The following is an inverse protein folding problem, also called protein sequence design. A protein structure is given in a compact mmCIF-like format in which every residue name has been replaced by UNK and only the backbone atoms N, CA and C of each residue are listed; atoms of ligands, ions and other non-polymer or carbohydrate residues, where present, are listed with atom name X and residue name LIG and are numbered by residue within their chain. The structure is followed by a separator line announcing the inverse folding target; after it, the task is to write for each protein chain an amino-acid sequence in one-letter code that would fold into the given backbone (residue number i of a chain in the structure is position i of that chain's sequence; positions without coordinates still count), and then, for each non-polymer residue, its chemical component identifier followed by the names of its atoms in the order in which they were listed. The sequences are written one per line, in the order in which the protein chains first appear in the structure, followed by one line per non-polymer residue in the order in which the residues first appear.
data_IF_747278139303
#
_entry.id   IF_747278139303
#
_cell.length_a   1.000
_cell.length_b   1.000
_cell.length_c   1.000
_cell.angle_alpha   90.00
_cell.angle_beta   90.00
_cell.angle_gamma   90.00
#
_symmetry.space_group_name_H-M   'P 1'
#
loop_
_entity.id
_entity.type
_entity.pdbx_description
1 polymer ?
#
# COMPACT_ATOMS: atom_id res chain seq x y z
N UNK A 1 -3.88 17.19 17.42
CA UNK A 1 -4.39 17.86 16.11
C UNK A 1 -5.40 17.19 15.08
N UNK A 2 -6.28 17.82 14.19
CA UNK A 2 -7.19 17.34 13.31
C UNK A 2 -5.76 16.67 12.05
N UNK A 3 -5.47 15.79 11.20
CA UNK A 3 -4.67 15.02 10.76
C UNK A 3 -5.59 15.01 9.53
N UNK A 4 -5.36 15.32 8.18
CA UNK A 4 -6.21 14.18 6.71
C UNK A 4 -4.78 13.73 5.98
N UNK A 5 -5.22 12.40 6.20
CA UNK A 5 -4.27 11.41 4.85
C UNK A 5 -4.55 11.54 3.60
N UNK A 6 -3.83 12.15 3.18
CA UNK A 6 -3.82 11.85 1.48
C UNK A 6 -3.03 10.85 1.02
N UNK A 7 -3.57 9.75 0.29
CA UNK A 7 -3.02 8.87 -0.20
C UNK A 7 -3.95 7.84 -1.23
N UNK A 8 -3.54 7.05 -1.93
CA UNK A 8 -4.31 6.35 -3.17
C UNK A 8 -5.62 5.61 -2.44
N UNK A 9 -6.68 6.08 -2.95
CA UNK A 9 -7.94 5.24 -2.23
C UNK A 9 -8.34 3.77 -2.97
N UNK A 10 -7.63 3.01 -3.42
CA UNK A 10 -7.88 1.88 -4.11
C UNK A 10 -8.50 0.69 -3.48
N UNK A 11 -9.61 0.35 -3.80
CA UNK A 11 -10.71 -0.08 -3.04
C UNK A 11 -10.23 -1.76 -3.64
N UNK A 12 -9.16 -2.45 -4.46
CA UNK A 12 -9.59 -3.51 -4.66
C UNK A 12 -7.66 -3.82 -4.83
N UNK A 13 -7.06 -3.40 -3.86
CA UNK A 13 -5.29 -3.39 -3.60
C UNK A 13 -5.14 -3.58 -2.03
N UNK A 14 -5.02 -4.45 -2.00
CA UNK A 14 -4.47 -4.76 -0.51
C UNK A 14 -3.22 -4.03 0.39
N UNK A 15 -2.77 -3.71 0.14
CA UNK A 15 -1.29 -3.04 0.15
C UNK A 15 -1.97 -1.82 0.56
N UNK A 16 -2.39 -1.31 -0.25
CA UNK A 16 -3.00 0.46 -0.25
C UNK A 16 -4.16 0.25 1.34
N UNK A 17 -5.00 -0.37 1.26
CA UNK A 17 -6.04 -0.55 2.17
C UNK A 17 -4.98 -0.77 3.80
N UNK A 18 -4.25 -1.99 3.60
CA UNK A 18 -3.55 -1.97 4.79
C UNK A 18 -2.24 -0.81 5.59
N UNK A 19 -1.46 -0.49 4.22
CA UNK A 19 -0.97 0.93 4.66
C UNK A 19 -1.29 2.03 5.32
N UNK A 20 -2.83 2.50 4.53
CA UNK A 20 -3.65 3.15 5.05
C UNK A 20 -3.87 3.21 6.39
N UNK A 21 -4.87 1.81 6.70
CA UNK A 21 -5.23 1.38 8.19
C UNK A 21 -4.01 1.84 8.51
N UNK A 22 -2.42 1.31 8.64
CA UNK A 22 -1.81 1.10 9.53
C UNK A 22 -1.34 2.93 10.07
N UNK A 23 -0.84 3.57 9.09
CA UNK A 23 -0.86 4.78 8.88
C UNK A 23 -1.69 5.94 9.90
N UNK A 24 -3.02 5.41 9.64
CA UNK A 24 -4.26 6.31 10.45
C UNK A 24 -3.95 5.50 12.11
N UNK A 25 -3.90 4.41 12.25
CA UNK A 25 -3.34 3.80 13.53
C UNK A 25 -2.17 4.36 14.30
N UNK A 26 -1.03 4.72 13.34
CA UNK A 26 0.14 5.48 13.98
C UNK A 26 -0.44 6.85 14.30
N UNK A 27 -0.96 7.16 13.42
CA UNK A 27 -0.97 8.79 13.90
C UNK A 27 -2.04 9.13 14.93
N UNK A 28 -3.37 7.74 15.26
CA UNK A 28 -3.88 7.96 15.92
C UNK A 28 -3.66 7.60 17.13
N UNK A 29 -2.47 6.87 17.65
CA UNK A 29 -1.46 6.46 18.58
C UNK A 29 -0.42 7.26 19.66
N UNK A 30 -0.38 8.88 18.56
CA UNK A 30 0.36 9.64 18.65
C UNK A 30 -0.60 10.77 18.91
N UNK A 31 -2.01 10.46 19.35
CA UNK A 31 -3.06 11.45 19.98
C UNK A 31 -3.97 12.40 19.37
N UNK A 32 -4.05 12.00 17.99
CA UNK A 32 -4.48 12.99 16.72
C UNK A 32 -5.50 12.43 16.45
N UNK A 33 -6.36 13.15 15.84
CA UNK A 33 -8.01 13.07 14.95
C UNK A 33 -7.80 12.70 13.78
N UNK A 34 -7.64 11.73 12.88
CA UNK A 34 -7.00 11.43 11.60
C UNK A 34 -8.34 10.57 10.71
N UNK A 35 -8.46 11.59 10.01
CA UNK A 35 -9.34 10.98 8.42
C UNK A 35 -8.75 10.50 7.56
N UNK A 36 -9.06 9.81 6.43
CA UNK A 36 -8.37 9.26 5.16
C UNK A 36 -8.94 10.61 4.11
N UNK A 37 -8.69 11.05 3.53
CA UNK A 37 -9.76 11.65 2.23
C UNK A 37 -9.83 10.62 1.28
N UNK A 38 -10.91 10.81 0.51
CA UNK A 38 -11.68 10.21 -0.24
C UNK A 38 -11.17 10.74 -1.99
N UNK A 39 -9.94 10.57 -2.38
CA UNK A 39 -9.50 11.43 -3.46
C UNK A 39 -9.77 10.27 -5.02
N UNK A 40 -10.52 11.41 -5.36
CA UNK A 40 -11.24 10.89 -6.77
C UNK A 40 -10.48 11.28 -7.84
N UNK A 41 -9.60 10.59 -8.21
CA UNK A 41 -8.89 10.76 -9.76
C UNK A 41 -9.42 9.69 -10.34
N UNK A 42 -10.20 10.26 -11.68
CA UNK A 42 -10.48 9.25 -12.58
C UNK A 42 -9.71 8.94 -13.46
N UNK A 43 -9.47 7.43 -13.41
CA UNK A 43 -8.49 7.11 -14.53
C UNK A 43 -9.86 7.49 -15.98
N UNK A 44 -9.24 8.31 -16.98
CA UNK A 44 -10.00 8.37 -18.27
C UNK A 44 -10.55 7.02 -19.30
N UNK A 45 -10.06 6.08 -18.13
CA UNK A 45 -10.28 4.60 -19.09
C UNK A 45 -11.25 3.97 -18.80
N UNK A 46 -12.37 4.67 -18.58
CA UNK A 46 -13.63 3.96 -18.56
C UNK A 46 -14.77 5.13 -19.35
N UNK A 47 -15.13 4.20 -20.60
CA UNK A 47 -15.75 4.74 -21.53
C UNK A 47 -17.29 4.28 -21.37
N UNK A 48 -18.43 4.76 -21.89
CA UNK A 48 -19.67 4.28 -21.94
C UNK A 48 -20.91 4.58 -20.66
N UNK A 49 -22.11 3.94 -20.53
CA UNK A 49 -23.01 3.95 -19.67
C UNK A 49 -22.53 4.00 -18.33
N UNK A 50 -21.83 2.66 -18.30
CA UNK A 50 -20.81 2.79 -16.69
C UNK A 50 -20.35 3.72 -16.32
N UNK A 51 -19.06 4.57 -17.27
CA UNK A 51 -18.45 5.60 -16.86
C UNK A 51 -19.63 6.97 -16.25
N UNK A 52 -21.07 6.98 -16.96
CA UNK A 52 -21.79 7.99 -16.85
C UNK A 52 -22.43 7.92 -15.34
N UNK A 53 -23.42 6.34 -14.99
CA UNK A 53 -23.46 5.74 -13.78
C UNK A 53 -22.54 6.22 -12.46
N UNK A 54 -20.95 5.98 -12.90
CA UNK A 54 -20.44 6.11 -11.67
C UNK A 54 -20.22 6.99 -11.52
N UNK A 55 -19.58 7.97 -12.28
CA UNK A 55 -19.75 9.67 -12.51
C UNK A 55 -21.23 10.38 -11.41
N UNK A 56 -21.96 9.81 -11.74
CA UNK A 56 -23.21 10.37 -10.93
C UNK A 56 -23.67 9.90 -9.55
N UNK A 57 -23.16 8.65 -9.31
CA UNK A 57 -23.65 7.87 -8.31
C UNK A 57 -22.46 7.72 -7.57
N UNK A 58 -21.20 7.48 -7.81
CA UNK A 58 -19.72 7.48 -7.38
C UNK A 58 -19.88 5.81 -6.97
N UNK A 59 -18.56 5.05 -7.32
CA UNK A 59 -18.04 3.95 -7.92
C UNK A 59 -18.70 2.86 -6.50
N UNK A 60 -18.75 3.17 -5.27
CA UNK A 60 -19.39 2.65 -4.15
C UNK A 60 -20.61 3.23 -3.36
N UNK A 61 -21.71 4.03 -4.12
CA UNK A 61 -23.02 4.12 -3.91
C UNK A 61 -23.71 3.10 -3.60
N UNK A 62 -24.53 2.88 -3.00
CA UNK A 62 -25.12 2.06 -2.62
C UNK A 62 -25.94 1.19 -3.96
N UNK A 63 -26.57 2.00 -5.02
CA UNK A 63 -27.02 1.31 -5.95
C UNK A 63 -26.32 0.69 -7.29
N UNK A 64 -24.96 1.78 -7.18
CA UNK A 64 -23.37 0.87 -7.88
C UNK A 64 -23.50 -0.66 -7.07
N UNK A 65 -23.45 -0.61 -6.05
CA UNK A 65 -23.24 -2.00 -5.51
C UNK A 65 -24.55 -3.24 -5.79
N UNK A 66 -25.50 -2.55 -5.89
CA UNK A 66 -27.16 -3.48 -6.14
C UNK A 66 -26.80 -3.62 -7.70
N UNK A 67 -26.48 -2.83 -8.29
CA UNK A 67 -26.27 -3.18 -9.98
C UNK A 67 -25.29 -4.06 -10.08
N UNK A 68 -24.32 -4.39 -9.53
CA UNK A 68 -23.02 -4.66 -9.42
C UNK A 68 -23.90 -6.32 -9.23
N UNK A 69 -24.14 -6.60 -7.97
CA UNK A 69 -24.63 -7.84 -7.57
C UNK A 69 -26.11 -8.49 -7.96
N UNK A 70 -26.66 -7.76 -9.10
CA UNK A 70 -27.74 -8.08 -10.07
C UNK A 70 -27.14 -8.77 -11.03
N UNK A 71 -25.78 -7.96 -11.41
CA UNK A 71 -24.80 -8.62 -12.50
C UNK A 71 -24.15 -9.75 -12.08
N UNK A 72 -23.38 -9.99 -11.10
CA UNK A 72 -23.00 -11.03 -10.22
C UNK A 72 -23.78 -12.68 -10.56
N UNK A 73 -25.04 -12.41 -10.69
CA UNK A 73 -25.86 -13.89 -10.79
C UNK A 73 -25.49 -14.42 -12.18
N UNK A 74 -24.98 -13.47 -12.89
CA UNK A 74 -24.97 -14.15 -14.26
C UNK A 74 -23.41 -15.06 -14.79
N UNK A 75 -22.65 -14.81 -13.76
CA UNK A 75 -21.17 -15.04 -14.33
C UNK A 75 -20.58 -15.76 -12.90
N UNK A 76 -20.04 -16.44 -12.82
CA UNK A 76 -18.76 -17.03 -11.22
C UNK A 76 -18.02 -15.66 -11.30
N UNK A 77 -16.99 -15.39 -12.14
CA UNK A 77 -16.28 -14.13 -12.36
C UNK A 77 -16.87 -12.80 -11.79
N UNK A 78 -18.21 -12.58 -12.29
CA UNK A 78 -18.66 -11.41 -11.61
C UNK A 78 -19.01 -11.49 -10.20
N UNK A 79 -19.57 -12.67 -9.68
CA UNK A 79 -19.88 -13.03 -8.24
C UNK A 79 -18.91 -13.07 -7.65
N UNK A 80 -17.54 -13.63 -7.92
CA UNK A 80 -16.23 -13.40 -6.90
C UNK A 80 -15.92 -12.29 -7.21
N UNK A 81 -15.95 -11.25 -8.01
CA UNK A 81 -15.43 -10.32 -8.26
C UNK A 81 -16.21 -8.80 -7.20
N UNK A 82 -17.61 -9.29 -7.49
CA UNK A 82 -18.71 -8.29 -6.40
C UNK A 82 -17.97 -9.07 -4.88
N UNK A 83 -18.15 -10.30 -4.19
CA UNK A 83 -17.84 -11.17 -2.91
C UNK A 83 -16.54 -9.98 -2.58
N UNK A 84 -15.57 -10.45 -3.33
CA UNK A 84 -14.21 -9.30 -3.01
C UNK A 84 -14.05 -8.32 -2.81
N UNK A 85 -15.25 -7.47 -3.56
CA UNK A 85 -15.15 -5.86 -3.64
C UNK A 85 -15.91 -5.64 -2.23
N UNK A 86 -16.91 -6.45 -1.86
CA UNK A 86 -17.62 -6.14 -1.09
C UNK A 86 -16.64 -6.21 0.39
N UNK A 87 -15.91 -7.74 0.50
CA UNK A 87 -14.85 -8.08 1.40
C UNK A 87 -13.78 -6.38 1.98
N UNK A 88 -13.63 -5.96 0.61
CA UNK A 88 -12.75 -4.93 0.71
C UNK A 88 -13.46 -3.48 1.30
N UNK A 89 -14.59 -3.24 0.95
CA UNK A 89 -15.51 -2.10 1.24
C UNK A 89 -16.05 -2.34 2.72
N UNK A 90 -16.01 -3.49 3.44
CA UNK A 90 -16.70 -3.76 4.81
C UNK A 90 -15.17 -3.64 5.74
N UNK A 91 -14.25 -3.97 5.20
CA UNK A 91 -12.90 -3.80 5.54
C UNK A 91 -12.34 -2.34 6.02
N UNK A 92 -13.05 -1.61 4.67
CA UNK A 92 -12.35 -0.15 4.66
C UNK A 92 -13.27 0.74 5.99
N UNK A 93 -14.69 0.29 5.70
CA UNK A 93 -16.05 0.86 6.89
C UNK A 93 -15.29 0.78 8.07
N UNK A 94 -15.17 -0.32 8.57
CA UNK A 94 -14.76 -1.08 9.78
C UNK A 94 -13.51 -0.23 10.61
N UNK A 95 -12.78 -0.33 9.62
CA UNK A 95 -11.16 0.21 9.92
C UNK A 95 -10.61 1.22 9.79
N UNK A 96 -10.85 2.26 8.44
CA UNK A 96 -10.85 3.22 8.11
C UNK A 96 -11.53 4.44 8.72
N UNK A 97 -11.43 5.72 9.36
CA UNK A 97 -12.25 6.58 8.74
C UNK A 97 -11.78 7.34 7.76
N UNK A 98 -12.65 7.70 6.53
CA UNK A 98 -12.94 8.11 5.75
C UNK A 98 -13.69 9.20 5.42
N UNK A 99 -13.08 10.29 4.47
CA UNK A 99 -14.23 11.54 4.34
C UNK A 99 -15.54 11.25 3.94
N UNK A 100 -16.60 11.80 4.21
CA UNK A 100 -17.64 11.81 3.80
C UNK A 100 -18.03 12.40 2.55
N UNK A 101 -16.80 13.10 2.22
CA UNK A 101 -16.74 13.82 0.59
C UNK A 101 -15.77 13.78 -0.40
N UNK A 102 -15.70 13.90 -1.48
CA UNK A 102 -14.93 13.00 -2.32
C UNK A 102 -14.04 14.92 -3.04
N UNK A 103 -12.98 14.54 -3.12
CA UNK A 103 -12.16 15.92 -3.80
C UNK A 103 -11.31 15.33 -5.17
N UNK A 104 -11.62 16.55 -6.30
CA UNK A 104 -11.32 15.53 -7.38
C UNK A 104 -10.16 16.67 -8.02
N UNK A 105 -10.02 17.06 -9.42
CA UNK A 105 -9.07 17.95 -10.15
C UNK A 105 -10.28 19.21 -10.02
N UNK A 106 -11.14 18.97 -10.52
CA UNK A 106 -12.24 20.35 -10.17
C UNK A 106 -12.47 21.28 -8.95
N UNK A 107 -11.91 20.38 -7.84
CA UNK A 107 -11.72 21.18 -6.66
C UNK A 107 -10.46 22.08 -6.60
N UNK A 108 -11.37 23.13 -5.87
CA UNK A 108 -10.06 24.47 -5.60
C UNK A 108 -10.22 24.73 -4.26
N UNK A 109 -11.11 24.91 -3.49
CA UNK A 109 -11.48 24.86 -2.08
C UNK A 109 -12.31 24.58 -1.79
N UNK A 110 -12.43 24.24 -0.26
CA UNK A 110 -13.60 23.53 0.22
C UNK A 110 -13.56 23.56 1.98
N UNK A 111 -14.59 24.04 2.45
CA UNK A 111 -14.93 24.69 3.72
C UNK A 111 -14.24 23.17 4.78
N UNK A 112 -14.06 22.06 4.42
CA UNK A 112 -13.84 21.04 5.29
C UNK A 112 -11.85 21.52 5.51
N UNK A 113 -11.52 21.99 4.82
CA UNK A 113 -9.99 22.96 5.19
C UNK A 113 -9.69 23.58 6.25
N UNK A 114 -10.75 24.06 6.53
CA UNK A 114 -10.60 24.83 7.49
C UNK A 114 -11.01 23.47 8.98
N UNK A 115 -10.98 22.73 9.53
CA UNK A 115 -11.19 21.88 9.84
C UNK A 115 -9.59 20.97 10.28
N UNK A 116 -8.84 21.12 9.19
CA UNK A 116 -7.67 20.65 9.33
C UNK A 116 -6.52 21.27 9.62
N UNK A 117 -5.72 20.79 10.48
CA UNK A 117 -4.61 21.33 10.93
C UNK A 117 -3.16 20.65 10.06
N UNK A 118 -3.45 19.43 9.85
CA UNK A 118 -2.24 18.82 8.95
C UNK A 118 -2.86 18.18 7.90
N UNK A 119 -2.35 17.62 6.71
CA UNK A 119 -1.64 17.00 5.67
C UNK A 119 -0.96 16.17 5.82
N UNK A 120 -0.72 14.44 6.08
CA UNK A 120 -0.22 13.68 5.76
C UNK A 120 -0.16 12.95 4.37
N UNK A 121 0.95 13.15 3.33
CA UNK A 121 1.05 12.44 1.99
C UNK A 121 1.91 11.38 2.07
N UNK A 122 1.00 10.27 1.78
CA UNK A 122 1.40 9.02 1.83
C UNK A 122 0.71 7.83 2.58
N UNK A 123 0.96 6.73 2.83
CA UNK A 123 2.25 5.93 1.96
C UNK A 123 1.55 6.03 0.65
N UNK A 124 2.43 4.53 0.18
CA UNK A 124 2.14 4.22 -1.29
C UNK A 124 2.60 4.59 -1.93
N UNK A 125 2.18 4.53 -3.75
CA UNK A 125 3.30 4.91 -4.84
C UNK A 125 2.33 6.37 -4.89
N UNK A 126 2.17 7.66 -4.42
CA UNK A 126 1.27 8.92 -4.95
C UNK A 126 2.26 9.44 -5.65
N UNK A 127 3.06 8.96 -5.56
CA UNK A 127 4.34 9.81 -6.95
C UNK A 127 4.56 8.99 -7.88
N UNK A 128 4.02 7.96 -8.21
CA UNK A 128 4.07 7.33 -9.39
C UNK A 128 3.23 7.97 -11.01
N UNK A 129 3.71 8.30 -11.45
CA UNK A 129 3.87 9.04 -12.75
C UNK A 129 3.31 8.02 -14.06
N UNK A 130 3.47 6.96 -13.75
CA UNK A 130 3.60 5.64 -14.69
C UNK A 130 1.83 5.27 -14.20
N UNK A 131 1.10 5.79 -12.93
CA UNK A 131 -0.47 5.52 -12.69
C UNK A 131 -1.11 6.54 -13.45
N UNK A 132 -2.18 6.01 -13.89
CA UNK A 132 -3.24 6.62 -15.15
C UNK A 132 -4.06 7.87 -13.95
N UNK A 133 -4.16 7.74 -12.36
CA UNK A 133 -4.48 8.60 -11.52
C UNK A 133 -3.55 9.74 -11.06
N UNK A 134 -2.42 9.67 -11.20
CA UNK A 134 -1.07 10.87 -10.64
C UNK A 134 -2.06 12.17 -11.24
N UNK A 135 -1.84 13.14 -10.26
CA UNK A 135 -2.08 13.81 -10.63
C UNK A 135 -1.57 15.17 -9.54
N UNK A 136 -2.18 16.81 -9.20
CA UNK A 136 -1.49 17.49 -8.13
C UNK A 136 -2.03 17.43 -6.73
N UNK A 137 -3.32 16.56 -7.49
CA UNK A 137 -3.85 16.17 -5.84
C UNK A 137 -3.01 15.23 -5.07
N UNK A 138 -2.06 14.53 -5.79
CA UNK A 138 -1.08 13.82 -4.70
C UNK A 138 -0.32 14.39 -4.34
N UNK A 139 -0.26 16.09 -4.64
CA UNK A 139 0.52 16.84 -3.49
C UNK A 139 -0.36 17.64 -2.60
N UNK A 140 -1.48 17.52 -2.32
CA UNK A 140 -2.26 18.33 -1.58
C UNK A 140 -2.20 20.10 -2.25
N UNK A 141 -2.06 20.61 -3.49
CA UNK A 141 -1.82 21.57 -3.81
C UNK A 141 -3.34 22.11 -3.50
N UNK A 142 -4.24 21.64 -3.32
CA UNK A 142 -5.05 22.56 -2.93
C UNK A 142 -5.59 23.19 -1.84
N UNK A 143 -4.84 23.02 -0.69
CA UNK A 143 -4.53 23.13 0.76
C UNK A 143 -2.92 24.31 1.36
N UNK A 144 -3.75 25.24 1.64
CA UNK A 144 -2.31 26.14 2.16
C UNK A 144 -1.96 25.71 3.33
N UNK A 145 -2.85 24.57 3.98
CA UNK A 145 -2.46 24.11 5.53
C UNK A 145 -1.05 23.73 5.51
N UNK A 146 0.01 22.71 6.53
CA UNK A 146 0.98 22.30 6.74
C UNK A 146 0.85 20.72 6.18
N UNK A 147 1.86 20.66 5.60
CA UNK A 147 2.03 19.02 4.53
C UNK A 147 3.33 18.32 4.95
N UNK A 148 3.04 17.23 5.43
CA UNK A 148 4.28 15.94 5.54
C UNK A 148 3.74 14.96 4.81
N UNK A 149 5.06 14.49 3.96
CA UNK A 149 5.11 13.51 3.16
C UNK A 149 5.44 12.08 4.28
N UNK A 150 4.95 11.46 3.96
CA UNK A 150 5.29 9.94 5.29
C UNK A 150 5.12 8.35 4.27
N UNK A 151 6.93 8.23 3.96
CA UNK A 151 7.14 7.20 3.15
C UNK A 151 5.88 7.11 1.70
N UNK A 152 5.77 8.47 0.90
CA UNK A 152 5.46 8.65 0.05
C UNK A 152 6.80 8.19 -1.23
N UNK A 153 5.55 6.76 -2.44
CA UNK A 153 7.16 6.48 -3.16
C UNK A 153 6.56 6.89 -4.65
N UNK A 154 7.16 6.93 -4.89
CA UNK A 154 7.89 7.40 -6.70
C UNK A 154 7.39 6.12 -7.35
N UNK A 155 8.03 4.56 -6.44
CA UNK A 155 7.51 3.53 -7.33
C UNK A 155 8.01 3.41 -8.47
N UNK A 156 9.50 4.32 -9.13
CA UNK A 156 10.13 4.11 -10.20
C UNK A 156 11.19 4.44 -9.72
N UNK A 157 12.74 4.74 -10.18
CA UNK A 157 14.04 4.31 -10.23
C UNK A 157 14.59 6.30 -10.43
N UNK A 158 13.93 6.62 -11.78
CA UNK A 158 14.30 8.24 -11.88
C UNK A 158 12.33 8.42 -12.57
N UNK A 159 12.60 9.60 -13.17
CA UNK A 159 11.05 10.33 -13.54
C UNK A 159 10.87 10.83 -15.20
N UNK A 160 10.58 11.37 -15.90
CA UNK A 160 10.93 11.68 -17.45
C UNK A 160 10.92 13.14 -16.88
N UNK A 161 12.36 13.79 -17.31
CA UNK A 161 12.59 15.39 -17.69
C UNK A 161 11.52 16.41 -17.87
N UNK A 162 10.61 15.94 -19.08
CA UNK A 162 9.26 16.76 -19.16
C UNK A 162 8.39 16.56 -17.56
N UNK A 163 8.57 16.05 -16.79
CA UNK A 163 7.82 16.15 -15.59
C UNK A 163 8.64 16.83 -14.18
N UNK A 164 9.70 17.48 -14.72
CA UNK A 164 10.76 18.00 -13.36
C UNK A 164 10.37 19.10 -12.99
N UNK A 165 9.44 20.21 -13.73
CA UNK A 165 8.85 21.48 -13.09
C UNK A 165 7.50 21.15 -12.30
N UNK A 166 6.57 19.73 -12.97
CA UNK A 166 5.49 19.22 -12.05
C UNK A 166 5.99 18.97 -10.85
N UNK A 167 6.67 18.24 -10.29
CA UNK A 167 7.25 17.35 -9.16
C UNK A 167 7.95 18.51 -8.34
N UNK A 168 8.58 19.45 -8.98
CA UNK A 168 9.36 20.42 -8.38
C UNK A 168 8.71 21.39 -7.52
N UNK A 169 7.26 22.33 -8.14
CA UNK A 169 6.26 22.53 -7.43
C UNK A 169 5.72 21.69 -6.24
N UNK A 170 5.03 20.61 -6.92
CA UNK A 170 4.53 19.95 -5.80
C UNK A 170 5.70 19.48 -4.46
N UNK A 171 6.44 19.23 -4.77
CA UNK A 171 7.51 18.92 -3.64
C UNK A 171 8.04 19.88 -2.90
N UNK A 172 7.93 20.96 -3.30
CA UNK A 172 8.40 22.47 -2.70
C UNK A 172 7.31 22.89 -1.71
N UNK A 173 6.14 22.43 -1.75
CA UNK A 173 4.81 22.81 -1.27
C UNK A 173 4.58 21.68 0.10
N UNK A 174 5.75 21.13 0.45
CA UNK A 174 5.39 20.39 1.50
C UNK A 174 6.70 20.25 2.42
N UNK A 175 6.14 20.58 3.68
CA UNK A 175 7.01 21.15 4.76
C UNK A 175 8.19 20.27 5.28
N UNK A 176 7.67 19.07 5.45
CA UNK A 176 8.81 17.62 5.81
C UNK A 176 8.39 16.49 5.27
N UNK A 177 9.37 16.28 4.40
CA UNK A 177 9.47 15.10 3.12
C UNK A 177 10.19 13.98 3.66
N UNK A 178 9.60 12.48 3.80
CA UNK A 178 10.26 11.64 3.84
C UNK A 178 9.20 10.92 2.22
N UNK A 179 10.78 9.79 2.17
CA UNK A 179 10.13 8.66 1.17
C UNK A 179 9.99 7.59 1.43
N UNK A 180 9.38 6.13 1.12
CA UNK A 180 9.89 4.56 1.03
C UNK A 180 10.99 3.71 0.35
N UNK A 181 11.30 4.91 -0.06
CA UNK A 181 12.92 4.15 -0.99
C UNK A 181 14.19 5.23 -1.52
N UNK A 182 15.40 4.67 -1.44
CA UNK A 182 16.76 5.22 -1.78
C UNK A 182 15.99 6.20 -3.32
N UNK A 183 16.08 5.55 -4.27
CA UNK A 183 15.44 6.09 -5.47
C UNK A 183 14.40 7.45 -5.57
N UNK A 184 13.55 7.21 -4.54
CA UNK A 184 12.51 8.43 -4.09
C UNK A 184 13.49 9.27 -3.49
N UNK A 185 14.46 9.23 -2.45
CA UNK A 185 15.69 10.14 -1.62
C UNK A 185 15.95 11.16 -3.37
N UNK A 186 16.72 9.93 -4.04
CA UNK A 186 17.22 10.90 -5.11
C UNK A 186 17.01 11.49 -5.87
N UNK A 187 15.62 11.25 -6.33
CA UNK A 187 14.65 11.95 -7.09
C UNK A 187 14.04 13.48 -6.12
N UNK A 188 14.00 13.30 -5.10
CA UNK A 188 13.97 14.70 -4.43
C UNK A 188 14.89 15.57 -4.18
N UNK A 189 16.01 14.80 -3.75
CA UNK A 189 17.19 15.89 -3.61
C UNK A 189 17.59 16.41 -4.81
N UNK A 190 17.90 15.56 -6.12
CA UNK A 190 17.80 16.34 -7.46
C UNK A 190 16.98 17.46 -7.86
N UNK A 191 15.52 17.34 -7.91
CA UNK A 191 14.64 18.10 -7.48
C UNK A 191 14.81 19.55 -6.90
N UNK A 192 14.97 19.70 -6.01
CA UNK A 192 14.69 20.36 -4.82
C UNK A 192 15.59 20.97 -3.77
N UNK A 193 16.69 19.77 -4.17
CA UNK A 193 18.03 19.88 -2.80
C UNK A 193 17.66 19.50 -1.08
N UNK A 194 16.46 19.20 -1.29
CA UNK A 194 16.30 18.40 0.16
C UNK A 194 16.70 17.09 0.02
N UNK A 195 17.51 16.76 1.08
CA UNK A 195 18.09 15.39 1.24
C UNK A 195 16.67 14.83 2.42
N UNK A 196 15.50 13.93 1.83
CA UNK A 196 14.43 13.28 2.63
C UNK A 196 14.56 12.43 3.13
N UNK A 197 14.22 11.98 4.46
CA UNK A 197 14.69 10.72 5.51
C UNK A 197 13.92 9.62 4.80
N UNK A 198 14.67 8.66 4.54
CA UNK A 198 14.08 6.84 3.86
C UNK A 198 13.52 6.59 4.91
N UNK A 199 11.89 5.91 5.25
CA UNK A 199 11.28 5.69 6.16
C UNK A 199 10.91 4.40 6.23
N UNK A 200 9.99 3.77 6.82
CA UNK A 200 9.45 2.02 6.68
C UNK A 200 8.26 2.88 6.08
N UNK A 201 7.34 1.82 5.10
CA UNK A 201 5.93 1.64 5.14
C UNK A 201 5.19 1.75 6.29
N UNK A 202 3.73 2.32 6.67
CA UNK A 202 3.50 2.92 7.38
C UNK A 202 3.02 0.50 7.90
N UNK A 203 3.12 -0.41 7.11
CA UNK A 203 2.31 -1.43 7.34
C UNK A 203 3.29 -2.24 8.43
N UNK A 204 4.65 -1.65 8.22
CA UNK A 204 5.81 -2.13 9.62
C UNK A 204 5.96 -1.65 10.67
N UNK A 205 5.19 -0.52 10.93
CA UNK A 205 5.02 0.18 12.24
C UNK A 205 3.71 -0.59 12.92
N UNK A 206 3.24 -1.44 12.58
CA UNK A 206 2.38 -1.95 13.42
C UNK A 206 2.93 -3.42 13.79
N UNK A 207 2.92 -3.73 14.96
CA UNK A 207 3.39 -4.92 15.32
C UNK A 207 2.38 -6.38 14.83
N UNK A 208 3.29 -7.52 15.06
CA UNK A 208 2.10 -9.12 14.28
C UNK A 208 1.12 -8.66 15.44
N UNK A 209 0.63 -8.60 16.26
CA UNK A 209 -0.12 -8.71 17.83
C UNK A 209 -1.36 -7.50 17.07
N UNK A 210 -0.87 -6.42 16.68
CA UNK A 210 -2.07 -5.16 15.84
C UNK A 210 -2.76 -5.78 14.72
N UNK A 211 -2.13 -6.59 13.67
CA UNK A 211 -2.46 -6.99 12.45
C UNK A 211 -3.39 -8.33 12.97
N UNK A 212 -3.03 -8.99 13.76
CA UNK A 212 -3.66 -10.52 14.26
C UNK A 212 -5.46 -9.77 15.09
N UNK A 213 -5.48 -8.28 15.17
CA UNK A 213 -6.53 -8.04 15.86
C UNK A 213 -7.66 -7.84 14.79
N UNK A 214 -7.30 -7.60 14.03
CA UNK A 214 -8.45 -7.09 12.48
C UNK A 214 -7.52 -8.41 11.50
N UNK A 215 -7.48 -9.44 12.00
CA UNK A 215 -7.53 -10.58 10.85
C UNK A 215 -8.22 -11.33 10.62
N UNK A 216 -9.35 -12.16 10.00
CA UNK A 216 -9.95 -13.45 10.06
C UNK A 216 -9.63 -14.31 11.01
N UNK A 217 -10.28 -15.36 11.64
CA UNK A 217 -10.04 -16.22 12.61
C UNK A 217 -9.57 -17.55 11.98
N UNK A 218 -9.79 -17.86 10.92
CA UNK A 218 -10.05 -18.66 9.50
C UNK A 218 -8.72 -19.83 9.92
N UNK A 219 -9.10 -20.88 10.42
CA UNK A 219 -8.11 -22.32 10.13
C UNK A 219 -7.75 -22.66 9.30
N UNK A 220 -6.85 -23.59 8.85
CA UNK A 220 -6.44 -24.40 7.78
C UNK A 220 -6.04 -25.53 8.16
N UNK A 221 -7.03 -26.75 7.56
CA UNK A 221 -6.34 -28.03 7.88
C UNK A 221 -5.14 -28.56 7.78
N UNK A 222 -4.64 -27.77 6.72
CA UNK A 222 -3.20 -28.47 5.93
C UNK A 222 -2.04 -27.11 5.80
N UNK A 223 -1.26 -27.45 6.14
CA UNK A 223 0.20 -26.63 5.52
C UNK A 223 0.26 -26.31 4.52
N UNK A 224 0.51 -25.27 4.66
CA UNK A 224 0.53 -24.04 3.00
C UNK A 224 1.58 -23.24 2.44
N UNK A 225 2.14 -23.32 1.44
CA UNK A 225 2.59 -22.16 1.31
C UNK A 225 1.83 -20.96 0.24
N UNK A 226 1.57 -19.61 0.67
CA UNK A 226 1.22 -18.91 -0.33
C UNK A 226 2.06 -18.57 -1.41
N UNK A 227 1.33 -18.15 -2.30
CA UNK A 227 2.06 -17.84 -3.61
C UNK A 227 0.85 -16.75 -4.16
N UNK A 228 1.89 -14.94 -4.33
CA UNK A 228 1.15 -13.53 -4.67
C UNK A 228 1.74 -13.07 -5.27
N UNK A 229 1.58 -13.06 -6.49
CA UNK A 229 2.48 -12.57 -7.66
C UNK A 229 1.36 -11.41 -8.36
N UNK A 230 1.61 -10.25 -8.38
CA UNK A 230 1.32 -8.88 -9.16
C UNK A 230 1.09 -8.94 -10.53
N UNK A 231 2.61 -9.29 -10.82
CA UNK A 231 2.66 -10.06 -11.88
C UNK A 231 2.49 -11.07 -12.79
N UNK A 232 3.21 -11.48 -13.86
CA UNK A 232 2.81 -12.90 -14.72
C UNK A 232 4.24 -14.00 -14.36
N UNK A 233 3.91 -15.11 -13.53
CA UNK A 233 4.86 -16.21 -13.28
C UNK A 233 5.07 -16.77 -14.46
N UNK A 234 6.41 -17.05 -14.36
CA UNK A 234 7.01 -17.84 -15.51
C UNK A 234 6.85 -19.21 -15.04
N UNK A 235 6.73 -20.07 -16.37
CA UNK A 235 6.66 -21.64 -16.24
C UNK A 235 7.87 -21.91 -15.44
N UNK A 236 8.78 -21.70 -15.36
CA UNK A 236 10.11 -22.50 -14.81
C UNK A 236 10.02 -21.55 -13.25
N UNK A 237 9.92 -20.54 -12.63
CA UNK A 237 9.42 -20.15 -11.36
C UNK A 237 8.57 -21.05 -10.52
N UNK A 238 7.43 -21.58 -11.57
CA UNK A 238 6.13 -21.56 -10.80
C UNK A 238 6.44 -23.35 -10.65
N UNK A 239 6.93 -23.71 -11.58
CA UNK A 239 7.58 -25.41 -11.34
C UNK A 239 8.79 -25.38 -10.32
N UNK A 240 9.57 -24.63 -10.12
CA UNK A 240 10.49 -24.59 -8.70
C UNK A 240 9.51 -24.57 -7.19
N UNK A 241 8.54 -23.10 -6.98
CA UNK A 241 7.84 -23.35 -6.54
C UNK A 241 6.50 -24.69 -6.28
N UNK A 242 6.50 -25.41 -7.31
CA UNK A 242 5.92 -26.72 -6.95
C UNK A 242 6.61 -27.58 -6.33
N UNK A 243 7.94 -28.00 -6.83
CA UNK A 243 8.77 -28.63 -6.20
C UNK A 243 9.30 -28.36 -4.70
N UNK A 244 9.19 -27.38 -4.29
CA UNK A 244 9.39 -26.71 -3.12
C UNK A 244 8.29 -27.44 -2.23
N UNK A 245 6.74 -26.97 -2.96
CA UNK A 245 5.52 -27.56 -1.94
C UNK A 245 6.01 -29.05 -1.85
N UNK A 246 6.26 -29.51 -2.96
CA UNK A 246 6.06 -31.32 -2.78
C UNK A 246 7.05 -31.97 -1.59
N UNK A 247 8.54 -31.24 -2.04
CA UNK A 247 9.52 -31.56 -1.38
C UNK A 247 9.08 -31.38 0.36
N UNK A 248 8.57 -30.08 0.90
CA UNK A 248 7.91 -29.89 2.41
C UNK A 248 6.41 -30.23 2.88
N UNK A 249 5.96 -31.05 1.61
CA UNK A 249 4.31 -31.75 2.03
C UNK A 249 3.94 -30.44 2.31
N UNK A 250 4.03 -29.33 1.50
CA UNK A 250 2.65 -28.06 1.77
C UNK A 250 1.88 -28.43 0.53
N UNK A 251 0.82 -27.87 0.56
CA UNK A 251 -0.29 -27.43 -0.31
C UNK A 251 0.07 -25.89 -0.98
N UNK A 252 -0.41 -25.76 -2.29
CA UNK A 252 -0.03 -24.54 -2.99
C UNK A 252 -1.56 -23.60 -2.86
N UNK A 253 -1.38 -22.35 -2.27
CA UNK A 253 -2.57 -21.65 -1.88
C UNK A 253 -2.64 -20.41 -2.90
N UNK A 254 -2.37 -20.21 -4.02
CA UNK A 254 -2.21 -18.92 -5.20
C UNK A 254 -3.38 -18.29 -5.07
N UNK A 255 -2.82 -16.64 -4.87
CA UNK A 255 -4.21 -15.39 -4.72
C UNK A 255 -3.67 -14.81 -5.92
N UNK A 256 -5.35 -14.76 -6.57
CA UNK A 256 -5.65 -14.26 -8.09
C UNK A 256 -5.47 -15.80 -9.01
N UNK A 257 -5.87 -16.89 -8.14
CA UNK A 257 -6.12 -17.77 -9.08
C UNK A 257 -7.75 -17.96 -8.95
N UNK A 258 -8.51 -18.31 -10.30
CA UNK A 258 -9.46 -18.94 -10.65
C UNK A 258 -9.81 -20.38 -10.07
N UNK A 259 -9.08 -20.67 -9.83
CA UNK A 259 -8.85 -22.52 -9.33
C UNK A 259 -9.24 -22.07 -8.19
N UNK A 260 -8.97 -21.50 -7.71
CA UNK A 260 -8.86 -20.79 -5.80
C UNK A 260 -9.74 -19.82 -5.88
N UNK A 261 -11.14 -19.96 -5.72
CA UNK A 261 -12.67 -18.99 -5.55
C UNK A 261 -12.29 -18.47 -4.25
N UNK A 262 -12.21 -19.28 -3.14
CA UNK A 262 -11.73 -18.99 -1.69
C UNK A 262 -10.98 -17.42 -1.65
N UNK A 263 -9.82 -17.32 -2.36
CA UNK A 263 -7.98 -16.63 -2.00
C UNK A 263 -8.60 -15.60 -2.82
N UNK A 264 -9.88 -15.74 -4.44
CA UNK A 264 -10.35 -14.85 -5.21
C UNK A 264 -11.11 -14.03 -4.64
N UNK A 265 -11.82 -14.32 -3.72
CA UNK A 265 -12.73 -13.63 -2.88
C UNK A 265 -12.01 -12.49 -1.83
N UNK A 266 -10.63 -13.04 -1.27
CA UNK A 266 -9.77 -12.59 -0.18
C UNK A 266 -10.22 -11.49 0.15
N UNK A 267 -10.49 -10.56 1.50
CA UNK A 267 -10.85 -9.08 1.12
C UNK A 267 -9.45 -8.89 2.28
N UNK A 268 -9.25 -7.60 2.80
CA UNK A 268 -7.57 -7.41 3.57
C UNK A 268 -7.49 -8.04 4.80
N UNK A 269 -8.45 -8.56 5.47
CA UNK A 269 -8.86 -9.45 6.92
C UNK A 269 -8.43 -10.56 6.49
N UNK A 270 -8.66 -11.04 5.65
CA UNK A 270 -8.08 -12.56 5.02
C UNK A 270 -6.72 -12.40 4.32
N UNK A 271 -6.38 -11.38 3.56
CA UNK A 271 -5.15 -11.61 3.29
C UNK A 271 -4.06 -11.54 4.75
N UNK A 272 -3.93 -10.40 5.52
CA UNK A 272 -3.64 -10.58 6.93
C UNK A 272 -3.40 -12.16 7.99
N UNK A 273 -4.57 -12.99 7.31
CA UNK A 273 -4.52 -14.30 7.92
C UNK A 273 -3.44 -15.21 6.94
N UNK A 274 -4.13 -14.83 6.14
CA UNK A 274 -3.03 -15.81 4.94
C UNK A 274 -1.55 -15.76 5.19
N UNK A 275 -1.22 -15.02 5.09
CA UNK A 275 0.45 -14.35 5.65
C UNK A 275 0.40 -15.09 6.69
N UNK A 276 -0.36 -14.70 7.91
CA UNK A 276 -0.12 -15.20 9.63
C UNK A 276 0.05 -16.77 9.41
N UNK A 277 -0.78 -17.44 8.48
CA UNK A 277 -0.76 -18.73 8.41
C UNK A 277 -0.24 -19.91 7.76
N UNK A 278 0.53 -18.76 6.45
CA UNK A 278 1.62 -19.67 5.60
C UNK A 278 2.90 -20.29 6.32
N UNK A 279 3.13 -21.53 5.97
CA UNK A 279 4.59 -21.70 5.81
C UNK A 279 5.41 -21.01 5.25
N UNK A 280 5.59 -20.69 3.76
CA UNK A 280 6.38 -19.95 3.08
C UNK A 280 5.82 -19.01 2.18
N UNK A 281 6.56 -17.95 2.08
CA UNK A 281 5.58 -17.01 0.75
C UNK A 281 6.46 -16.48 -0.80
N UNK A 282 5.87 -16.93 -1.72
CA UNK A 282 6.94 -16.34 -3.05
C UNK A 282 5.98 -15.31 -3.94
N UNK A 283 6.61 -14.31 -3.92
CA UNK A 283 6.21 -13.36 -4.49
C UNK A 283 7.02 -12.25 -5.19
N UNK A 284 6.24 -11.25 -6.08
CA UNK A 284 6.86 -10.14 -6.20
C UNK A 284 6.15 -8.62 -5.97
N UNK A 285 5.98 -8.70 -4.81
CA UNK A 285 4.99 -7.54 -4.08
C UNK A 285 5.51 -6.84 -2.65
N UNK A 286 5.98 -5.93 -3.30
CA UNK A 286 6.52 -5.19 -1.63
C UNK A 286 5.85 -5.22 -0.22
N UNK A 287 4.18 -5.26 -0.28
CA UNK A 287 3.25 -5.50 0.91
C UNK A 287 3.71 -7.27 1.22
N UNK A 288 3.85 -8.25 0.69
CA UNK A 288 3.68 -9.85 0.55
C UNK A 288 5.12 -9.70 1.13
N UNK A 289 6.30 -9.29 0.79
CA UNK A 289 7.80 -9.08 1.49
C UNK A 289 7.36 -8.76 2.97
N UNK A 290 6.68 -7.44 2.97
CA UNK A 290 6.53 -6.75 4.31
C UNK A 290 5.76 -7.67 5.47
N UNK A 291 4.58 -7.92 4.90
CA UNK A 291 4.30 -9.12 5.92
C UNK A 291 4.78 -10.35 5.73
N UNK A 292 5.30 -10.86 5.05
CA UNK A 292 6.22 -12.35 5.44
C UNK A 292 7.23 -11.67 6.53
N UNK A 293 7.65 -10.49 7.00
CA UNK A 293 8.73 -9.89 7.48
C UNK A 293 8.11 -9.67 9.10
N UNK A 294 7.34 -9.08 8.73
CA UNK A 294 6.05 -9.10 10.16
C UNK A 294 5.72 -10.62 10.67
N UNK A 295 5.39 -11.50 10.30
CA UNK A 295 4.67 -12.83 10.36
C UNK A 295 5.91 -13.77 10.59
N UNK A 296 7.29 -13.17 10.34
CA UNK A 296 8.25 -14.31 10.36
C UNK A 296 8.54 -15.34 9.78
N UNK A 297 7.88 -15.00 8.57
CA UNK A 297 7.43 -15.96 7.34
C UNK A 297 9.05 -16.20 6.38
N UNK A 298 9.31 -17.85 6.10
CA UNK A 298 10.23 -17.94 5.01
C UNK A 298 9.39 -17.29 4.04
N UNK A 299 10.46 -16.55 2.95
CA UNK A 299 9.82 -16.00 1.65
C UNK A 299 10.97 -16.04 0.23
N UNK A 300 10.63 -15.61 -0.43
CA UNK A 300 11.10 -15.62 -1.66
C UNK A 300 10.95 -14.81 -2.78
N UNK A 301 11.38 -14.01 -3.01
CA UNK A 301 11.27 -12.49 -3.83
C UNK A 301 11.65 -12.69 -5.29
N UNK A 302 10.42 -12.32 -6.49
CA UNK A 302 11.14 -12.91 -7.46
C UNK A 302 11.07 -11.50 -8.41
N UNK A 303 11.47 -10.89 -9.32
CA UNK A 303 11.78 -10.34 -10.11
C UNK A 303 10.02 -10.15 -10.90
N UNK A 304 9.58 -8.76 -11.27
CA UNK A 304 7.88 -8.82 -11.29
C UNK A 304 8.43 -8.72 -13.13
N UNK A 305 7.63 -9.60 -13.89
CA UNK A 305 7.27 -9.90 -15.31
C UNK A 305 6.77 -8.60 -15.72
N UNK A 306 6.84 -7.59 -15.84
CA UNK A 306 5.70 -6.30 -16.32
C UNK A 306 5.98 -5.39 -17.35
N UNK A 307 5.07 -5.31 -18.23
CA UNK A 307 5.70 -4.31 -19.19
C UNK A 307 5.76 -2.38 -18.47
N UNK A 308 7.04 -1.99 -18.12
CA UNK A 308 6.99 -1.10 -17.34
C UNK A 308 8.00 -1.06 -16.60
N UNK A 309 8.26 0.18 -16.20
CA UNK A 309 9.53 0.61 -15.63
C UNK A 309 9.64 0.01 -13.93
N UNK A 310 10.57 -0.84 -14.06
CA UNK A 310 11.23 -1.23 -12.81
C UNK A 310 10.56 -1.05 -11.65
N UNK A 311 9.99 -1.25 -10.53
CA UNK A 311 9.48 -1.25 -9.47
C UNK A 311 10.05 -1.58 -8.19
N UNK A 312 11.36 -2.60 -8.64
CA UNK A 312 11.93 -3.05 -7.53
C UNK A 312 12.81 -2.53 -6.36
N UNK A 313 12.81 -0.96 -6.82
CA UNK A 313 13.64 -0.05 -6.07
C UNK A 313 13.22 -0.19 -4.10
N UNK A 314 11.64 0.22 -3.96
CA UNK A 314 11.31 -0.53 -2.64
C UNK A 314 11.56 -1.70 -1.85
N UNK A 315 11.12 -2.99 -2.66
CA UNK A 315 11.90 -4.14 -2.50
C UNK A 315 13.44 -3.90 -2.19
N UNK A 316 14.31 -3.78 -2.91
CA UNK A 316 15.69 -3.59 -2.96
C UNK A 316 16.02 -2.81 -1.38
N UNK A 317 15.62 -1.52 -1.30
CA UNK A 317 15.81 -0.47 -0.17
C UNK A 317 15.21 -1.05 1.32
N UNK A 318 14.21 -1.73 0.98
CA UNK A 318 13.94 -2.78 2.11
C UNK A 318 14.60 -3.81 2.68
N UNK A 319 15.08 -4.90 1.79
CA UNK A 319 15.30 -5.78 1.97
C UNK A 319 17.15 -5.73 2.68
N UNK A 320 17.56 -4.21 2.20
CA UNK A 320 19.13 -3.79 1.99
C UNK A 320 18.77 -3.43 3.77
N UNK A 321 17.60 -2.53 4.20
CA UNK A 321 17.49 -2.27 5.66
C UNK A 321 17.16 -3.27 6.77
N UNK A 322 16.84 -4.35 5.77
CA UNK A 322 16.60 -5.81 7.22
C UNK A 322 18.00 -6.57 6.74
N UNK A 323 19.09 -6.53 6.09
CA UNK A 323 19.56 -7.54 5.60
C UNK A 323 19.41 -9.07 5.15
N UNK A 324 18.30 -8.85 4.63
CA UNK A 324 17.38 -9.91 3.80
C UNK A 324 17.65 -9.83 2.13
N UNK A 325 18.91 -9.07 1.59
CA UNK A 325 19.25 -9.50 -0.13
C UNK A 325 19.43 -10.69 -0.77
N UNK A 326 19.85 -11.56 0.32
CA UNK A 326 19.52 -13.07 -0.10
C UNK A 326 18.13 -13.77 -0.54
N UNK A 327 17.66 -13.19 -0.18
CA UNK A 327 15.64 -13.30 -0.49
C UNK A 327 15.58 -13.00 -2.02
N UNK A 328 16.17 -12.66 -2.58
CA UNK A 328 15.83 -12.46 -4.07
C UNK A 328 15.93 -13.68 -4.25
N UNK A 329 14.91 -14.53 -5.61
CA UNK A 329 15.38 -15.83 -5.70
C UNK A 329 16.33 -15.71 -6.38
N UNK A 330 16.91 -15.25 -7.38
CA UNK A 330 18.03 -14.62 -7.92
C UNK A 330 19.15 -15.12 -7.33
N UNK A 331 18.98 -15.11 -5.89
CA UNK A 331 20.44 -14.67 -4.98
C UNK A 331 19.86 -15.87 -3.68
N UNK A 332 18.70 -16.58 -3.37
CA UNK A 332 19.10 -17.85 -2.55
C UNK A 332 19.31 -18.65 -2.75
N UNK A 333 19.88 -19.06 -1.29
CA UNK A 333 20.58 -20.57 -1.22
C UNK A 333 18.76 -21.07 -0.60
N UNK A 334 18.45 -22.36 -1.49
CA UNK A 334 17.26 -23.25 -1.39
C UNK A 334 17.18 -23.43 -0.26
N UNK A 335 16.20 -23.17 0.75
CA UNK A 335 15.53 -23.77 2.29
C UNK A 335 16.63 -22.91 3.16
N UNK A 336 17.67 -21.75 3.08
CA UNK A 336 18.20 -21.16 4.33
C UNK A 336 17.20 -20.66 5.15
N UNK A 337 17.40 -20.67 6.12
CA UNK A 337 16.06 -19.88 6.92
C UNK A 337 16.77 -18.61 7.18
N UNK A 338 15.94 -17.60 7.73
CA UNK A 338 16.02 -16.85 8.27
C UNK A 338 15.94 -15.91 9.56
N UNK A 339 17.23 -15.62 9.49
CA UNK A 339 17.52 -15.01 10.82
C UNK A 339 16.81 -14.02 11.18
N UNK A 340 15.90 -14.05 11.84
CA UNK A 340 14.84 -13.24 12.03
C UNK A 340 15.09 -12.57 13.86
N UNK A 341 16.20 -13.20 14.54
CA UNK A 341 16.47 -12.43 15.77
C UNK A 341 16.78 -11.09 15.27
N UNK A 342 17.99 -11.28 14.02
CA UNK A 342 18.73 -10.24 13.69
C UNK A 342 18.09 -8.94 12.95
N UNK A 343 16.90 -9.38 12.05
CA UNK A 343 16.37 -8.70 11.44
C UNK A 343 15.46 -8.26 12.06
N UNK A 344 14.47 -8.49 13.20
CA UNK A 344 13.76 -8.03 14.00
C UNK A 344 14.25 -6.53 14.80
N UNK A 345 15.71 -6.91 15.19
CA UNK A 345 16.54 -6.36 15.88
C UNK A 345 16.95 -4.95 14.79
N UNK A 346 17.15 -4.94 13.67
CA UNK A 346 17.21 -4.01 12.42
C UNK A 346 15.58 -3.40 12.00
N UNK A 347 14.93 -4.65 12.28
CA UNK A 347 13.33 -3.41 11.43
C UNK A 347 13.25 -2.34 13.26
N UNK A 348 13.06 -2.52 14.13
CA UNK A 348 13.34 -2.27 15.56
C UNK A 348 14.07 -0.60 15.28
N UNK A 349 15.02 -0.14 15.12
CA UNK A 349 16.03 0.56 14.66
C UNK A 349 15.24 1.61 13.51
N UNK A 350 15.05 0.48 12.50
CA UNK A 350 14.62 1.81 11.30
C UNK A 350 13.03 2.13 12.09
N UNK A 351 12.56 1.53 12.96
CA UNK A 351 11.02 1.58 13.24
C UNK A 351 11.05 3.09 14.01
N UNK A 352 12.03 3.10 15.30
CA UNK A 352 12.32 4.42 15.66
C UNK A 352 12.54 5.40 15.28
N UNK A 353 13.74 5.25 14.21
CA UNK A 353 13.79 6.09 13.23
C UNK A 353 12.80 6.56 12.58
N UNK A 354 11.60 5.88 12.05
CA UNK A 354 10.42 6.20 10.92
C UNK A 354 9.30 7.09 12.00
N UNK A 355 9.25 6.48 13.17
CA UNK A 355 8.75 7.24 14.30
C UNK A 355 8.94 8.56 14.78
N UNK A 356 10.17 8.62 15.11
CA UNK A 356 10.63 9.67 15.47
C UNK A 356 10.46 11.06 14.14
N UNK A 357 10.85 10.67 13.09
CA UNK A 357 10.72 11.19 12.05
C UNK A 357 9.15 11.93 12.05
N UNK A 358 8.00 11.28 12.18
CA UNK A 358 7.02 11.75 11.70
C UNK A 358 6.15 12.02 13.34
N UNK A 359 6.70 12.02 14.39
CA UNK A 359 6.74 12.83 15.79
C UNK A 359 7.03 13.97 15.62
N UNK A 360 8.48 14.14 14.98
CA UNK A 360 8.97 15.33 15.00
C UNK A 360 8.64 16.27 13.97
N UNK A 361 8.35 15.71 12.89
CA UNK A 361 7.28 16.39 11.99
C UNK A 361 6.00 17.06 12.97
N UNK A 362 5.27 16.08 13.13
CA UNK A 362 3.85 16.66 13.68
C UNK A 362 4.32 17.47 15.12
N UNK A 363 4.97 17.65 15.74
CA UNK A 363 5.63 18.87 17.12
C UNK A 363 6.11 20.21 16.19
N UNK A 364 6.00 20.02 15.30
CA UNK A 364 7.04 21.32 14.63
C UNK A 364 5.79 21.98 14.06
N UNK A 365 4.71 21.57 13.04
CA UNK A 365 3.65 21.65 13.24
C UNK A 365 2.93 21.95 13.68
N UNK A 366 2.32 21.91 15.00
CA UNK A 366 1.66 21.63 16.32
C UNK A 366 2.42 23.45 16.80
N UNK A 367 3.13 23.51 16.97
CA UNK A 367 3.95 24.87 17.01
C UNK A 367 3.89 25.75 16.60
N UNK A 368 4.18 25.74 15.54
CA UNK A 368 3.68 27.22 14.17
C UNK A 368 1.91 27.55 14.05
N UNK A 369 1.40 25.97 14.61
CA UNK A 369 -0.17 26.67 14.58
C UNK A 369 -0.61 27.96 15.95
N UNK A 370 0.45 27.26 16.59
CA UNK A 370 0.42 27.92 18.11
C UNK A 370 0.71 30.01 18.29
N UNK A 371 1.39 29.45 17.33
CA UNK A 371 2.23 30.81 17.02
C UNK A 371 1.72 31.52 16.15
#
# INVERSE_FOLDING_TARGET
MRIAISTINDYGNYGNRLQNYALQKTLESMGNDVITIRNMVNPDNETGLKRKIKQQLGDNSYLTLLFEKFFSIFSQTKKLNYSRKVNFLNFTKENIKESNFKIDEKTRRFNFDKSIDCYVIGSDQVWNYSFPRFSKLDFVEYSSKSKISYAASFGVNDIPNSLNNFYRVGLNGIDYISVRENSGKMIVSKLIGVEPKVVLDPTLLLSKKDWQKISTKQVYSEKFILVYFLGDISIDDFSYIQKFAKSNNFVIKRMFSRKDEELWESGPAEFINLFSKAEAVFTDSFHAVAFSIIFNKYFEVFERNFKGPSMNSRIDTLLGNLDLTDRWHSKCEKNKPIDYSKTMKLLNIRKEESLSFLKNSLNKVERSINE
#
